data_IF_786033287097
#
_entry.id   IF_786033287097
#
_cell.length_a   1.000
_cell.length_b   1.000
_cell.length_c   1.000
_cell.angle_alpha   90.00
_cell.angle_beta   90.00
_cell.angle_gamma   90.00
#
_symmetry.space_group_name_H-M   'P 1'
#
loop_
_entity.id
_entity.type
_entity.pdbx_description
1 polymer ?
#
# COMPACT_ATOMS: atom_id res chain seq x y z
N UNK A 1 -6.99 -21.58 0.40
CA UNK A 1 -5.87 -21.23 0.62
C UNK A 1 -4.72 -21.36 -0.73
N UNK A 2 -4.18 -20.96 -0.59
CA UNK A 2 -2.72 -21.12 -2.19
C UNK A 2 -1.41 -22.25 -1.55
N UNK A 3 -0.91 -22.69 -2.20
CA UNK A 3 -0.49 -23.88 -1.68
C UNK A 3 1.17 -23.84 -2.12
N UNK A 4 1.43 -23.27 -3.36
CA UNK A 4 2.75 -22.85 -3.72
C UNK A 4 2.94 -21.89 -4.33
N UNK A 5 3.14 -21.38 -4.13
CA UNK A 5 3.64 -19.86 -3.89
C UNK A 5 5.03 -19.06 -4.46
N UNK A 6 5.35 -18.42 -5.66
CA UNK A 6 6.66 -18.20 -5.74
C UNK A 6 7.11 -16.44 -5.95
N UNK A 7 8.01 -16.17 -4.87
CA UNK A 7 7.70 -14.85 -4.64
C UNK A 7 9.35 -14.16 -6.18
N UNK A 8 8.92 -12.83 -6.17
CA UNK A 8 10.02 -12.17 -6.86
C UNK A 8 10.36 -10.98 -7.12
N UNK A 9 11.19 -10.70 -5.41
CA UNK A 9 11.94 -9.56 -4.97
C UNK A 9 12.98 -9.35 -5.06
N UNK A 10 13.70 -8.18 -5.04
CA UNK A 10 15.46 -7.75 -5.04
C UNK A 10 15.81 -7.84 -3.83
N UNK A 11 14.68 -6.86 -3.64
CA UNK A 11 14.88 -6.26 -1.43
C UNK A 11 14.40 -7.30 -0.54
N UNK A 12 15.51 -7.69 -0.47
CA UNK A 12 15.74 -8.78 0.96
C UNK A 12 14.54 -8.44 2.33
N UNK A 13 14.86 -7.73 2.60
CA UNK A 13 14.03 -7.11 3.46
C UNK A 13 12.70 -6.98 3.26
N UNK A 14 11.85 -6.62 1.75
CA UNK A 14 10.98 -6.78 1.77
C UNK A 14 10.49 -8.37 1.37
N UNK A 15 11.40 -8.80 0.71
CA UNK A 15 11.24 -10.32 0.95
C UNK A 15 10.82 -11.48 2.19
N UNK A 16 12.12 -10.95 2.98
CA UNK A 16 11.67 -11.55 4.30
C UNK A 16 9.89 -11.41 4.74
N UNK A 17 9.54 -10.01 4.55
CA UNK A 17 8.52 -9.24 5.85
C UNK A 17 7.08 -10.48 4.76
N UNK A 18 7.25 -11.14 3.01
CA UNK A 18 6.44 -11.30 2.42
C UNK A 18 6.27 -12.77 2.87
N UNK A 19 7.45 -13.33 2.98
CA UNK A 19 7.47 -14.89 3.64
C UNK A 19 6.95 -15.19 4.76
N UNK A 20 7.59 -13.60 5.76
CA UNK A 20 6.76 -14.10 6.92
C UNK A 20 5.34 -13.84 7.29
N UNK A 21 4.71 -13.32 6.26
CA UNK A 21 3.23 -13.20 6.03
C UNK A 21 2.55 -14.71 5.50
N UNK A 22 3.28 -15.09 4.33
CA UNK A 22 2.94 -15.95 3.89
C UNK A 22 2.39 -17.40 5.13
N UNK A 23 3.81 -17.74 5.55
CA UNK A 23 4.25 -18.31 6.92
C UNK A 23 3.28 -18.53 8.09
N UNK A 24 2.90 -17.32 8.21
CA UNK A 24 1.57 -17.12 9.83
C UNK A 24 0.52 -17.07 8.93
N UNK A 25 0.26 -17.35 7.33
CA UNK A 25 -0.95 -17.93 7.12
C UNK A 25 -1.24 -19.53 6.86
N UNK A 26 -0.11 -19.93 7.30
CA UNK A 26 0.41 -21.60 7.16
C UNK A 26 0.28 -22.11 5.66
N UNK A 27 1.16 -20.76 4.43
CA UNK A 27 2.18 -21.65 3.37
C UNK A 27 3.14 -21.67 2.99
N UNK A 28 3.33 -22.64 3.00
CA UNK A 28 4.92 -23.10 3.43
C UNK A 28 5.73 -23.61 2.34
N UNK A 29 4.72 -23.84 0.73
CA UNK A 29 5.50 -24.48 -0.14
C UNK A 29 5.75 -22.94 -0.61
N UNK A 30 6.67 -22.18 -0.62
CA UNK A 30 7.22 -20.83 -1.10
C UNK A 30 8.15 -21.15 -1.67
N UNK A 31 8.87 -20.52 -2.54
CA UNK A 31 9.75 -20.69 -3.54
C UNK A 31 10.49 -19.09 -3.85
N UNK A 32 11.38 -18.30 -3.23
CA UNK A 32 12.13 -16.82 -3.71
C UNK A 32 13.13 -17.09 -4.80
N UNK A 33 12.49 -15.84 -5.23
CA UNK A 33 14.08 -15.70 -6.53
C UNK A 33 14.61 -14.35 -6.50
N UNK A 34 15.48 -14.16 -6.63
CA UNK A 34 15.76 -11.81 -6.86
C UNK A 34 15.34 -11.52 -8.52
N UNK A 35 15.37 -12.71 -9.32
CA UNK A 35 15.35 -12.00 -10.60
C UNK A 35 14.30 -12.38 -11.07
N UNK A 36 13.85 -11.69 -12.02
CA UNK A 36 12.71 -11.84 -12.80
C UNK A 36 12.98 -13.07 -14.00
N UNK A 37 14.01 -12.93 -14.71
CA UNK A 37 14.38 -14.39 -15.58
C UNK A 37 14.29 -15.71 -14.62
N UNK A 38 14.69 -15.55 -13.74
CA UNK A 38 14.68 -16.56 -12.85
C UNK A 38 13.17 -17.47 -12.51
N UNK A 39 12.44 -16.34 -12.05
CA UNK A 39 11.18 -16.12 -11.78
C UNK A 39 10.03 -17.27 -12.97
N UNK A 40 10.64 -16.46 -14.10
CA UNK A 40 10.01 -16.89 -15.21
C UNK A 40 10.24 -18.56 -15.43
N UNK A 41 12.01 -18.90 -15.25
CA UNK A 41 11.73 -20.67 -15.58
C UNK A 41 12.04 -21.15 -14.15
N UNK A 42 11.47 -21.01 -13.03
CA UNK A 42 10.72 -21.41 -12.18
C UNK A 42 9.20 -21.76 -12.57
N UNK A 43 8.51 -21.09 -12.94
CA UNK A 43 7.04 -21.49 -13.48
C UNK A 43 7.46 -21.90 -14.68
N UNK A 44 8.12 -22.38 -15.70
CA UNK A 44 7.82 -23.23 -17.15
C UNK A 44 8.30 -24.67 -16.29
N UNK A 45 9.51 -24.33 -15.33
CA UNK A 45 10.02 -26.09 -14.89
C UNK A 45 8.62 -26.25 -14.20
N UNK A 46 8.29 -25.87 -13.19
CA UNK A 46 6.94 -26.34 -12.06
C UNK A 46 5.70 -26.95 -13.23
N UNK A 47 5.95 -26.29 -14.33
CA UNK A 47 4.31 -26.60 -14.96
C UNK A 47 4.66 -28.39 -15.99
N UNK A 48 6.15 -28.28 -16.52
CA UNK A 48 6.97 -29.68 -16.72
C UNK A 48 6.83 -30.51 -15.98
N UNK A 49 6.63 -30.35 -14.71
CA UNK A 49 7.05 -31.36 -13.84
C UNK A 49 5.60 -31.50 -12.99
N UNK A 50 4.42 -31.01 -13.46
CA UNK A 50 2.88 -31.32 -13.36
C UNK A 50 2.90 -30.64 -11.61
N UNK A 51 3.58 -29.62 -11.16
CA UNK A 51 2.96 -28.82 -9.87
C UNK A 51 3.01 -27.34 -10.21
N UNK A 52 2.35 -26.80 -10.92
CA UNK A 52 2.22 -25.60 -11.66
C UNK A 52 2.18 -24.75 -10.38
N UNK A 53 2.43 -23.20 -10.36
CA UNK A 53 2.18 -22.49 -9.02
C UNK A 53 0.74 -21.96 -8.91
N UNK A 54 0.32 -21.76 -7.54
CA UNK A 54 -1.07 -21.09 -7.84
C UNK A 54 -0.78 -19.90 -7.60
N UNK A 55 -0.04 -19.46 -7.60
CA UNK A 55 0.54 -17.30 -6.64
C UNK A 55 1.95 -17.39 -7.05
N UNK A 56 1.91 -15.76 -8.16
CA UNK A 56 2.82 -15.37 -7.84
C UNK A 56 2.68 -13.69 -7.37
N UNK A 57 3.68 -13.42 -6.46
CA UNK A 57 4.19 -12.24 -6.04
C UNK A 57 4.97 -11.76 -6.49
N UNK A 58 4.78 -10.51 -6.82
CA UNK A 58 6.17 -9.64 -7.62
C UNK A 58 6.25 -8.35 -7.24
N UNK A 59 7.55 -7.81 -7.03
CA UNK A 59 7.95 -6.49 -7.43
C UNK A 59 7.66 -6.09 -8.31
N UNK A 60 7.46 -4.69 -9.02
CA UNK A 60 7.45 -4.10 -10.52
C UNK A 60 9.24 -3.69 -10.90
N UNK A 61 9.72 -2.99 -9.16
CA UNK A 61 10.76 -2.19 -9.79
C UNK A 61 11.89 -3.21 -9.13
N UNK A 62 12.95 -3.20 -10.07
CA UNK A 62 14.02 -4.74 -9.77
C UNK A 62 14.92 -3.58 -10.08
N UNK A 63 16.25 -3.39 -9.50
CA UNK A 63 17.33 -2.91 -9.53
C UNK A 63 18.29 -3.52 -10.45
N UNK A 64 18.83 -2.93 -11.51
CA UNK A 64 19.74 -2.97 -12.42
C UNK A 64 21.24 -3.33 -12.04
N UNK A 65 21.75 -4.74 -11.82
CA UNK A 65 23.10 -5.04 -11.49
C UNK A 65 24.33 -5.22 -12.36
N UNK A 66 23.54 -4.69 -13.51
CA UNK A 66 24.48 -4.76 -14.93
C UNK A 66 25.09 -6.52 -15.05
N UNK A 67 23.82 -6.93 -14.79
CA UNK A 67 23.65 -8.40 -15.42
C UNK A 67 22.86 -8.56 -16.44
N UNK A 68 23.14 -9.28 -17.22
CA UNK A 68 22.47 -9.79 -18.45
C UNK A 68 21.42 -10.13 -18.41
N UNK A 69 20.19 -9.32 -18.48
CA UNK A 69 18.59 -9.71 -18.29
C UNK A 69 17.61 -9.67 -19.52
N UNK A 70 16.67 -10.24 -19.42
CA UNK A 70 15.95 -10.07 -20.84
C UNK A 70 14.60 -9.40 -20.44
N UNK A 71 13.92 -9.93 -18.99
CA UNK A 71 13.14 -9.66 -18.46
C UNK A 71 13.31 -8.71 -17.09
N UNK A 72 13.38 -7.62 -17.07
CA UNK A 72 13.78 -6.46 -15.88
C UNK A 72 12.94 -5.62 -14.93
N UNK A 73 11.65 -6.09 -14.73
CA UNK A 73 10.74 -5.47 -14.15
C UNK A 73 9.61 -6.75 -13.95
N UNK A 74 9.00 -6.43 -13.14
CA UNK A 74 7.63 -6.71 -12.72
C UNK A 74 6.42 -7.20 -13.61
N UNK A 75 5.83 -5.96 -14.29
CA UNK A 75 5.17 -6.14 -15.35
C UNK A 75 5.26 -6.93 -16.34
N UNK A 76 6.83 -6.66 -17.00
CA UNK A 76 7.27 -7.92 -18.08
C UNK A 76 7.30 -8.97 -17.85
N UNK A 77 7.37 -9.13 -16.35
CA UNK A 77 7.76 -10.93 -15.81
C UNK A 77 5.84 -10.96 -16.01
N UNK A 78 4.75 -10.49 -15.65
CA UNK A 78 3.61 -10.88 -15.61
C UNK A 78 3.36 -10.96 -16.88
N UNK A 79 3.40 -10.07 -17.59
CA UNK A 79 2.92 -10.51 -19.19
C UNK A 79 3.58 -11.70 -19.54
N UNK A 80 4.91 -12.39 -19.48
CA UNK A 80 5.78 -13.59 -19.99
C UNK A 80 4.93 -14.32 -19.08
N UNK A 81 4.70 -14.16 -17.91
CA UNK A 81 4.00 -15.77 -17.08
C UNK A 81 2.76 -15.89 -17.63
N UNK A 82 2.02 -14.54 -17.97
CA UNK A 82 0.24 -14.85 -18.06
C UNK A 82 0.37 -15.59 -19.60
N UNK A 83 1.75 -15.76 -20.37
CA UNK A 83 1.56 -16.52 -21.47
C UNK A 83 1.54 -18.45 -21.61
N UNK A 84 2.32 -18.11 -20.22
CA UNK A 84 2.86 -19.93 -19.71
C UNK A 84 2.50 -20.21 -19.45
N UNK A 85 1.38 -19.60 -18.13
CA UNK A 85 0.85 -20.44 -17.20
C UNK A 85 -0.78 -18.88 -16.97
N UNK A 86 -1.96 -19.12 -18.07
CA UNK A 86 -2.49 -17.78 -18.04
C UNK A 86 -3.28 -17.70 -16.85
N UNK A 87 -3.63 -19.19 -16.04
CA UNK A 87 -4.39 -19.36 -14.60
C UNK A 87 -4.20 -19.02 -13.96
N UNK A 88 -2.57 -18.42 -13.30
CA UNK A 88 -2.05 -18.30 -12.35
C UNK A 88 -2.57 -16.87 -11.58
N UNK A 89 -2.29 -16.62 -10.82
CA UNK A 89 -2.65 -15.50 -9.52
C UNK A 89 -1.62 -14.52 -9.45
N UNK A 90 -1.97 -13.21 -9.43
CA UNK A 90 -0.59 -12.39 -9.45
C UNK A 90 -0.87 -11.28 -8.69
N UNK A 91 0.04 -10.87 -7.45
CA UNK A 91 -0.16 -10.10 -6.57
C UNK A 91 0.60 -9.11 -6.97
N UNK A 92 0.61 -8.18 -6.98
CA UNK A 92 1.57 -6.60 -6.79
C UNK A 92 1.95 -5.92 -6.24
N UNK A 93 3.42 -5.98 -5.74
CA UNK A 93 3.71 -5.25 -4.55
C UNK A 93 4.83 -3.71 -5.47
N UNK A 94 4.05 -2.75 -5.43
CA UNK A 94 4.88 -1.65 -5.68
C UNK A 94 4.97 -0.05 -4.49
N UNK A 95 5.52 0.49 -4.26
CA UNK A 95 6.27 1.74 -4.20
C UNK A 95 5.21 2.79 -4.62
N UNK A 96 5.26 3.11 -5.75
CA UNK A 96 4.88 3.65 -6.33
C UNK A 96 3.58 4.44 -6.48
N UNK A 97 3.04 5.47 -7.17
CA UNK A 97 1.68 5.54 -6.95
C UNK A 97 1.71 4.89 -8.78
N UNK A 98 0.01 4.52 -8.49
CA UNK A 98 -0.40 3.23 -9.92
C UNK A 98 -0.51 4.29 -11.28
N UNK A 99 0.60 3.49 -12.01
CA UNK A 99 0.64 3.77 -13.58
C UNK A 99 -0.56 3.48 -14.22
N UNK A 100 -0.63 4.24 -15.10
CA UNK A 100 -1.94 4.07 -16.47
C UNK A 100 -2.16 2.38 -16.63
N UNK A 101 -0.71 1.77 -16.71
CA UNK A 101 -0.34 0.23 -17.48
C UNK A 101 -0.98 -0.55 -16.09
N UNK A 102 -0.94 0.04 -14.65
CA UNK A 102 -0.85 -0.83 -13.72
C UNK A 102 -2.55 -1.15 -14.11
N UNK A 103 -2.98 0.25 -13.91
CA UNK A 103 -4.33 -0.09 -14.14
C UNK A 103 -4.95 -1.01 -15.27
N UNK A 104 -4.53 -0.90 -16.06
CA UNK A 104 -4.95 -2.04 -17.34
C UNK A 104 -4.97 -3.38 -17.02
N UNK A 105 -4.01 -3.39 -16.53
CA UNK A 105 -3.53 -4.62 -16.36
C UNK A 105 -4.57 -5.46 -15.11
N UNK A 106 -4.55 -4.46 -14.21
CA UNK A 106 -5.59 -4.82 -13.30
C UNK A 106 -7.40 -5.00 -13.96
N UNK A 107 -7.62 -4.03 -14.78
CA UNK A 107 -9.05 -4.02 -15.78
C UNK A 107 -8.88 -5.47 -16.29
N UNK A 108 -7.59 -5.47 -16.91
CA UNK A 108 -7.77 -7.14 -18.03
C UNK A 108 -7.43 -8.35 -17.64
N UNK A 109 -7.54 -8.37 -15.49
CA UNK A 109 -7.42 -9.65 -14.82
C UNK A 109 -6.22 -10.47 -14.93
N UNK A 110 -5.27 -9.32 -15.37
CA UNK A 110 -4.11 -9.81 -15.59
C UNK A 110 -3.13 -9.83 -13.84
N UNK A 111 -3.67 -9.00 -12.98
CA UNK A 111 -3.16 -8.67 -11.90
C UNK A 111 -4.47 -9.35 -10.82
N UNK A 112 -4.36 -9.83 -9.76
CA UNK A 112 -5.37 -10.04 -8.86
C UNK A 112 -5.50 -9.23 -8.08
N UNK A 113 -4.08 -8.85 -7.47
CA UNK A 113 -3.82 -8.34 -5.84
C UNK A 113 -3.22 -7.20 -6.08
N UNK A 114 -3.40 -5.87 -6.21
CA UNK A 114 -2.47 -4.65 -5.93
C UNK A 114 -2.04 -4.36 -4.10
N UNK A 115 -1.06 -4.25 -3.61
CA UNK A 115 -0.68 -3.87 -2.57
C UNK A 115 0.32 -2.89 -2.56
N UNK A 116 0.58 -1.92 -2.23
CA UNK A 116 1.18 -0.57 -1.73
C UNK A 116 2.33 -1.13 -0.88
N UNK A 117 3.55 -0.90 -1.46
CA UNK A 117 4.72 -0.85 -0.12
C UNK A 117 4.66 0.20 0.46
N UNK A 118 4.42 0.44 1.86
CA UNK A 118 3.41 1.73 2.36
C UNK A 118 3.19 1.10 3.82
N UNK A 119 3.01 1.76 4.77
CA UNK A 119 2.72 1.79 6.17
C UNK A 119 1.56 0.64 6.19
N UNK A 120 1.48 -0.66 6.45
CA UNK A 120 0.84 -1.46 6.82
C UNK A 120 0.57 -2.77 5.82
N UNK A 121 1.50 -2.62 5.12
CA UNK A 121 1.93 -3.55 3.50
C UNK A 121 1.90 -4.72 4.29
N UNK A 122 1.70 -5.34 5.20
CA UNK A 122 2.27 -7.07 5.83
C UNK A 122 0.16 -6.95 6.10
N UNK A 123 -0.60 -6.33 6.53
CA UNK A 123 -1.80 -6.31 6.57
C UNK A 123 -2.57 -6.14 5.31
N UNK A 124 -2.56 -5.62 4.64
CA UNK A 124 -2.75 -5.72 3.22
C UNK A 124 -2.65 -7.05 2.62
N UNK A 125 -1.00 -7.40 2.65
CA UNK A 125 -1.27 -8.18 1.83
C UNK A 125 -1.66 -9.71 2.53
N UNK A 126 -1.75 -9.91 3.50
CA UNK A 126 -2.90 -11.00 4.34
C UNK A 126 -4.55 -10.49 3.74
N UNK A 127 -5.11 -9.28 3.66
CA UNK A 127 -6.05 -9.08 2.93
C UNK A 127 -5.98 -9.29 1.55
N UNK A 128 -5.21 -9.21 0.88
CA UNK A 128 -4.97 -9.69 -0.73
C UNK A 128 -4.85 -10.77 -0.67
N UNK A 129 -4.05 -11.70 0.12
CA UNK A 129 -4.49 -12.84 0.20
C UNK A 129 -5.15 -13.71 0.04
N UNK A 130 -6.22 -13.50 1.18
CA UNK A 130 -7.54 -13.89 1.33
C UNK A 130 -8.70 -13.47 0.29
N UNK A 131 -8.85 -12.22 -0.21
CA UNK A 131 -9.45 -11.72 -1.30
C UNK A 131 -9.49 -12.73 -2.60
N UNK A 132 -7.95 -12.99 -3.03
CA UNK A 132 -7.58 -13.40 -4.20
C UNK A 132 -7.70 -15.24 -4.53
N UNK A 133 -7.49 -15.49 -2.71
CA UNK A 133 -7.69 -17.03 -2.38
C UNK A 133 -9.57 -17.15 -2.94
N UNK A 134 -10.17 -16.12 -2.70
CA UNK A 134 -11.37 -16.35 -3.20
C UNK A 134 -12.01 -16.00 -4.40
N UNK A 135 -10.62 -15.60 -5.02
CA UNK A 135 -11.01 -15.32 -6.21
C UNK A 135 -11.44 -13.97 -6.51
N UNK A 136 -11.85 -13.30 -5.32
CA UNK A 136 -12.15 -11.56 -5.70
C UNK A 136 -10.53 -10.94 -6.04
N UNK A 137 -10.51 -9.74 -6.85
CA UNK A 137 -9.68 -8.91 -6.58
C UNK A 137 -9.48 -7.77 -5.29
N UNK A 138 -8.36 -7.50 -5.14
CA UNK A 138 -7.80 -6.82 -4.06
C UNK A 138 -7.13 -5.59 -4.56
N UNK A 139 -7.65 -4.56 -3.76
CA UNK A 139 -6.48 -3.29 -4.25
C UNK A 139 -6.46 -2.38 -2.36
N UNK A 140 -5.00 -2.36 -2.37
CA UNK A 140 -5.03 -1.72 -1.16
C UNK A 140 -5.31 -0.52 -1.03
N UNK A 141 -6.01 0.64 -0.64
CA UNK A 141 -6.22 1.79 -0.45
C UNK A 141 -5.26 2.60 -0.55
N UNK A 142 -5.01 4.06 -1.25
CA UNK A 142 -4.18 4.77 -1.32
C UNK A 142 -3.60 5.37 -0.05
N UNK A 143 -2.70 5.53 0.42
CA UNK A 143 -2.23 6.07 2.25
C UNK A 143 -2.93 7.53 2.46
N UNK A 144 -3.36 7.82 0.88
CA UNK A 144 -4.05 9.40 1.24
C UNK A 144 -5.69 8.99 1.21
N UNK A 145 -5.78 8.03 0.60
CA UNK A 145 -7.55 7.81 0.64
C UNK A 145 -8.27 6.67 1.88
N UNK A 146 -7.33 5.74 2.22
CA UNK A 146 -7.29 4.83 3.38
C UNK A 146 -7.46 5.84 4.60
N UNK A 147 -6.76 6.68 4.96
CA UNK A 147 -6.40 7.61 6.14
C UNK A 147 -8.08 8.43 5.63
N UNK A 148 -8.74 8.65 4.80
CA UNK A 148 -9.65 9.28 4.45
C UNK A 148 -11.23 8.36 5.05
N UNK A 149 -10.86 7.02 4.22
CA UNK A 149 -12.44 6.17 4.72
C UNK A 149 -12.24 5.72 6.10
N UNK A 150 -11.12 5.21 6.81
CA UNK A 150 -11.14 4.89 7.75
C UNK A 150 -11.72 5.97 9.13
N UNK A 151 -11.52 7.15 9.35
CA UNK A 151 -12.02 8.18 9.61
C UNK A 151 -13.33 8.64 9.18
N UNK A 152 -14.32 8.30 9.59
CA UNK A 152 -15.86 8.02 9.01
C UNK A 152 -16.30 9.95 9.33
N UNK A 153 -15.22 10.61 9.56
CA UNK A 153 -15.45 12.12 9.67
C UNK A 153 -14.13 12.64 9.07
N UNK A 154 -14.28 13.25 7.75
CA UNK A 154 -13.48 13.69 7.23
C UNK A 154 -12.44 14.70 7.78
N UNK A 155 -11.12 14.75 8.73
CA UNK A 155 -10.28 15.96 8.58
C UNK A 155 -10.79 16.80 7.12
N UNK A 156 -10.91 18.28 7.12
CA UNK A 156 -11.15 18.77 6.38
C UNK A 156 -9.88 19.54 5.81
N UNK A 157 -9.45 19.84 4.64
CA UNK A 157 -8.33 21.04 4.72
C UNK A 157 -8.55 22.17 5.64
N UNK A 158 -9.52 22.43 6.11
CA UNK A 158 -9.18 23.71 7.31
C UNK A 158 -8.81 22.81 8.68
N UNK A 159 -9.08 21.87 9.30
CA UNK A 159 -8.57 20.71 10.44
C UNK A 159 -6.93 20.73 9.77
N UNK A 160 -6.41 20.17 8.82
CA UNK A 160 -5.10 20.08 8.62
C UNK A 160 -4.71 21.58 9.34
N UNK A 161 -5.13 22.33 8.32
CA UNK A 161 -4.90 23.97 8.53
C UNK A 161 -4.16 24.41 10.14
N UNK A 162 -5.22 24.00 11.19
CA UNK A 162 -5.29 24.13 12.45
C UNK A 162 -4.39 23.43 12.87
N UNK A 163 -4.52 21.95 12.94
CA UNK A 163 -3.74 21.19 13.71
C UNK A 163 -1.95 21.65 13.10
N UNK A 164 -1.63 21.74 11.58
CA UNK A 164 -0.35 22.35 11.28
C UNK A 164 0.24 23.85 12.08
N UNK A 165 -0.76 24.40 12.13
CA UNK A 165 -0.61 25.77 13.64
C UNK A 165 -0.53 25.56 15.20
N UNK A 166 -1.21 24.15 15.24
CA UNK A 166 -0.42 23.96 16.66
C UNK A 166 0.87 23.04 16.84
N UNK A 167 1.05 22.21 15.93
CA UNK A 167 2.39 21.49 15.33
C UNK A 167 3.64 22.98 15.25
N UNK A 168 3.13 24.06 14.85
CA UNK A 168 4.41 25.11 14.60
C UNK A 168 4.58 25.71 16.19
N UNK A 169 3.65 25.26 17.13
CA UNK A 169 3.61 25.91 18.41
C UNK A 169 2.87 27.62 18.69
N UNK A 170 2.01 27.40 17.25
CA UNK A 170 0.97 28.94 17.53
C UNK A 170 0.40 28.21 18.68
N UNK A 171 0.05 29.37 19.54
CA UNK A 171 -1.49 29.32 20.53
C UNK A 171 -3.12 29.77 19.95
N UNK A 172 -3.68 29.05 19.89
CA UNK A 172 -5.33 29.08 19.98
C UNK A 172 -5.59 30.62 19.67
N UNK A 173 -5.04 31.10 20.34
CA UNK A 173 -5.56 32.52 20.59
C UNK A 173 -5.05 33.37 18.98
N UNK A 174 -3.78 33.26 18.80
CA UNK A 174 -3.46 33.62 17.50
C UNK A 174 -4.04 33.23 16.35
N UNK A 175 -4.13 32.01 16.25
CA UNK A 175 -4.73 31.11 15.04
C UNK A 175 -5.20 31.98 14.07
N UNK A 176 -7.08 32.81 14.95
CA UNK A 176 -7.51 33.87 13.88
C UNK A 176 -6.41 34.66 12.64
N UNK A 177 -5.74 34.90 13.34
CA UNK A 177 -4.48 36.39 12.73
C UNK A 177 -3.73 35.22 11.32
N UNK A 178 -3.28 34.50 11.98
CA UNK A 178 -2.69 33.55 11.00
C UNK A 178 -3.33 32.99 9.60
N UNK A 179 -4.39 32.36 10.44
CA UNK A 179 -5.30 32.44 8.81
C UNK A 179 -6.10 32.95 8.27
N UNK A 180 -6.46 34.33 8.85
CA UNK A 180 -6.74 35.74 8.51
C UNK A 180 -5.57 36.21 7.26
N UNK A 181 -4.36 36.16 7.96
CA UNK A 181 -3.32 36.29 6.61
C UNK A 181 -3.26 35.73 5.78
N UNK A 182 -3.67 34.07 5.35
CA UNK A 182 -3.25 33.61 4.76
C UNK A 182 -5.17 33.30 3.56
N UNK A 183 -5.88 34.15 3.80
CA UNK A 183 -6.97 33.86 3.25
C UNK A 183 -7.84 32.65 3.29
N UNK A 184 -7.90 32.40 4.49
CA UNK A 184 -8.02 30.86 5.03
C UNK A 184 -9.61 30.89 5.62
N UNK A 185 -10.44 30.26 5.30
CA UNK A 185 -11.99 30.86 6.42
C UNK A 185 -12.37 29.22 6.46
N UNK A 186 -12.95 29.08 7.77
CA UNK A 186 -13.27 30.41 8.93
C UNK A 186 -12.26 30.67 9.65
N UNK A 187 -12.21 31.33 10.01
CA UNK A 187 -10.85 32.11 11.17
C UNK A 187 -11.42 32.93 12.34
N UNK A 188 -12.24 33.03 12.30
CA UNK A 188 -12.38 33.16 14.04
C UNK A 188 -12.53 32.06 15.06
N UNK A 189 -11.66 32.65 15.90
CA UNK A 189 -11.57 31.69 17.51
C UNK A 189 -12.62 30.66 17.35
N UNK A 190 -13.68 31.35 18.03
CA UNK A 190 -15.20 30.10 18.13
C UNK A 190 -14.94 29.46 17.28
N UNK A 191 -14.56 29.18 15.59
CA UNK A 191 -14.96 28.40 14.75
C UNK A 191 -13.56 27.51 15.01
N UNK A 192 -12.22 27.61 15.02
CA UNK A 192 -11.37 27.03 15.72
C UNK A 192 -11.56 25.93 16.42
N UNK A 193 -12.23 26.20 17.69
CA UNK A 193 -12.57 25.99 18.92
C UNK A 193 -13.47 25.11 18.80
N UNK A 194 -14.56 25.14 17.97
CA UNK A 194 -15.67 24.49 17.85
C UNK A 194 -14.95 23.10 16.55
N UNK A 195 -14.12 23.67 15.74
CA UNK A 195 -13.45 22.18 15.33
C UNK A 195 -12.70 21.31 16.11
N UNK A 196 -11.59 21.80 16.26
CA UNK A 196 -10.49 21.84 17.27
C UNK A 196 -11.89 20.46 18.73
N UNK A 197 -12.63 21.00 19.08
CA UNK A 197 -13.56 20.30 19.87
C UNK A 197 -14.20 18.79 19.35
N UNK A 198 -14.90 18.99 18.22
CA UNK A 198 -15.01 18.21 16.90
C UNK A 198 -14.08 17.35 16.78
N UNK A 199 -13.29 17.46 16.38
CA UNK A 199 -12.04 16.53 16.14
C UNK A 199 -11.84 15.75 17.31
N UNK A 200 -11.54 16.03 18.41
CA UNK A 200 -11.03 15.84 19.74
C UNK A 200 -12.11 14.61 20.13
N UNK A 201 -13.06 15.00 19.83
CA UNK A 201 -14.44 14.36 20.72
C UNK A 201 -14.76 12.74 19.49
N UNK A 202 -14.63 12.82 18.41
CA UNK A 202 -14.52 12.11 17.27
C UNK A 202 -13.29 11.06 17.81
N UNK A 203 -12.45 11.54 17.89
CA UNK A 203 -11.09 10.32 17.98
C UNK A 203 -11.12 10.30 19.36
N UNK A 204 -11.91 10.50 20.47
CA UNK A 204 -11.97 10.13 21.66
C UNK A 204 -10.61 10.71 22.84
N UNK A 205 -9.96 12.15 22.26
CA UNK A 205 -9.08 12.88 22.68
C UNK A 205 -9.60 14.04 23.81
N UNK A 206 -9.03 14.07 24.71
CA UNK A 206 -9.00 15.05 25.56
C UNK A 206 -8.16 16.01 25.36
N UNK A 207 -6.85 16.16 24.79
CA UNK A 207 -5.62 17.33 24.77
C UNK A 207 -5.16 17.23 23.33
N UNK A 208 -5.53 18.89 23.24
CA UNK A 208 -4.43 18.84 21.29
C UNK A 208 -3.50 18.41 21.23
N UNK A 209 -2.94 18.12 22.04
CA UNK A 209 -1.39 17.25 22.21
C UNK A 209 -1.42 15.87 21.38
N UNK A 210 -2.42 15.62 22.05
CA UNK A 210 -3.08 14.08 21.55
C UNK A 210 -3.39 13.98 19.62
N UNK A 211 -4.07 15.13 19.41
CA UNK A 211 -4.49 15.40 18.09
C UNK A 211 -3.10 15.64 17.52
N UNK A 212 -2.08 15.86 17.69
CA UNK A 212 -0.92 16.56 16.94
C UNK A 212 -0.02 15.27 16.66
N UNK A 213 0.05 14.68 18.06
CA UNK A 213 0.88 13.61 17.91
C UNK A 213 0.10 12.33 16.81
N UNK A 214 -1.01 12.57 16.93
CA UNK A 214 -1.62 11.07 16.06
C UNK A 214 -1.64 11.46 14.61
N UNK A 215 -1.58 12.67 14.21
CA UNK A 215 -1.79 13.26 12.91
C UNK A 215 -0.45 13.42 12.49
N UNK A 216 0.60 13.54 13.32
CA UNK A 216 2.36 13.79 12.96
C UNK A 216 2.50 12.14 12.72
N UNK A 217 2.14 11.21 13.52
CA UNK A 217 1.74 9.55 13.38
C UNK A 217 1.16 9.44 12.08
N UNK A 218 0.47 9.68 11.52
CA UNK A 218 -0.86 9.69 10.35
C UNK A 218 0.16 10.19 9.34
N UNK A 219 0.99 11.04 9.07
CA UNK A 219 1.63 11.83 8.29
C UNK A 219 1.08 12.85 7.59
N UNK A 220 -0.09 13.59 8.36
CA UNK A 220 -0.58 14.88 7.82
C UNK A 220 0.39 15.94 8.02
N UNK A 221 1.44 15.65 9.15
CA UNK A 221 1.87 16.94 9.50
C UNK A 221 3.70 16.26 9.74
#
# INVERSE_FOLDING_TARGET
MFKKVLIAEDHEIANISVQKTLHDLGIHNTKYVYYCDHALTWLKTAIRDGEPYDLLITDIEFEDDDSPQEIKDGLSLIKAVKIVQPDIKVIVLTAKDRSSLINDMFKNNEIDGLVRKARRDGQHLREALQAVDQNRTYQSPDSKKFIQEQNSHEFTQFDLHIIKLLYEGVSQKEMPEYLQQRDIRPSSLSSIEKRLNLMKDVLGFIKNEQLVAHCKELGFI
#
